data_IF_222396694788
#
_entry.id   IF_222396694788
#
_cell.length_a   1.000
_cell.length_b   1.000
_cell.length_c   1.000
_cell.angle_alpha   90.00
_cell.angle_beta   90.00
_cell.angle_gamma   90.00
#
_symmetry.space_group_name_H-M   'P 1'
#
loop_
_entity.id
_entity.type
_entity.pdbx_description
1 polymer ?
#
# COMPACT_ATOMS: atom_id res chain seq x y z
N UNK A 1 32.13 -6.72 76.42
CA UNK A 1 31.63 -6.76 76.13
C UNK A 1 31.43 -6.23 74.73
N UNK A 2 30.92 -6.74 74.59
CA UNK A 2 30.29 -6.31 73.58
C UNK A 2 30.51 -5.90 73.17
N UNK A 3 29.87 -5.99 72.09
CA UNK A 3 29.77 -5.78 71.58
C UNK A 3 29.03 -5.62 70.48
N UNK A 4 28.87 -5.99 69.80
CA UNK A 4 28.60 -5.44 69.17
C UNK A 4 28.14 -5.07 68.10
N UNK A 5 28.04 -4.88 67.25
CA UNK A 5 27.83 -4.80 66.49
C UNK A 5 27.38 -4.21 65.72
N UNK A 6 27.44 -4.94 65.16
CA UNK A 6 26.77 -4.50 64.31
C UNK A 6 26.03 -4.27 63.30
N UNK A 7 25.51 -4.98 62.93
CA UNK A 7 24.87 -4.88 61.85
C UNK A 7 24.48 -4.08 61.56
N UNK A 8 24.68 -3.67 60.87
CA UNK A 8 24.81 -2.78 59.87
C UNK A 8 24.74 -3.17 58.91
N UNK A 9 25.06 -3.52 58.72
CA UNK A 9 24.74 -3.43 57.69
C UNK A 9 23.70 -3.96 56.97
N UNK A 10 23.73 -3.88 56.86
CA UNK A 10 22.86 -4.29 56.62
C UNK A 10 22.24 -3.74 55.29
N UNK A 11 22.03 -3.42 55.69
CA UNK A 11 21.77 -2.40 54.62
C UNK A 11 21.56 -2.26 53.53
N UNK A 12 21.94 -2.32 53.34
CA UNK A 12 22.41 -2.11 52.25
C UNK A 12 21.14 -2.54 51.24
N UNK A 13 21.30 -2.82 51.83
CA UNK A 13 20.75 -3.25 50.88
C UNK A 13 19.81 -3.18 49.92
N UNK A 14 19.57 -3.52 50.05
CA UNK A 14 18.52 -2.65 49.19
C UNK A 14 18.50 -2.40 47.97
N UNK A 15 19.36 -1.63 48.01
CA UNK A 15 19.22 -1.15 47.12
C UNK A 15 18.80 -2.07 46.05
N UNK A 16 18.47 -2.33 45.63
CA UNK A 16 17.75 -3.40 44.65
C UNK A 16 17.35 -2.54 43.69
N UNK A 17 18.43 -1.98 43.05
CA UNK A 17 18.22 -1.36 41.70
C UNK A 17 17.38 -2.05 40.98
N UNK A 18 16.67 -1.96 41.20
CA UNK A 18 15.10 -2.22 40.26
C UNK A 18 15.79 -1.54 39.44
N UNK A 19 16.37 -1.68 38.49
CA UNK A 19 16.42 -1.45 37.31
C UNK A 19 15.25 -1.45 36.32
N UNK A 20 14.06 -0.91 36.94
CA UNK A 20 13.20 -1.18 35.93
C UNK A 20 13.63 -0.99 34.73
N UNK A 21 13.35 -2.04 33.75
CA UNK A 21 13.44 -1.79 32.87
C UNK A 21 12.63 -1.28 31.82
N UNK A 22 12.44 -0.51 31.93
CA UNK A 22 11.06 -0.45 31.16
C UNK A 22 11.33 -0.76 30.05
N UNK A 23 10.44 -1.60 29.85
CA UNK A 23 10.30 -1.69 28.47
C UNK A 23 9.16 -1.14 27.87
N UNK A 24 10.01 -0.03 27.20
CA UNK A 24 8.66 0.35 26.42
C UNK A 24 7.97 -0.15 25.52
N UNK A 25 6.75 0.47 24.89
CA UNK A 25 6.07 -0.70 24.40
C UNK A 25 6.52 0.32 23.31
N UNK A 26 7.13 -0.71 22.43
CA UNK A 26 7.34 -0.34 21.32
C UNK A 26 6.31 -0.35 20.23
N UNK A 27 5.66 0.99 20.14
CA UNK A 27 4.44 0.89 19.09
C UNK A 27 5.48 0.75 18.04
N UNK A 28 4.73 -0.12 16.89
CA UNK A 28 5.40 -0.30 15.82
C UNK A 28 3.75 0.49 15.29
N UNK A 29 3.94 1.77 14.84
CA UNK A 29 3.05 1.89 13.97
C UNK A 29 3.08 1.58 12.74
N UNK A 30 2.24 0.32 12.41
CA UNK A 30 1.63 0.17 11.14
C UNK A 30 1.64 1.36 10.67
N UNK A 31 2.88 1.88 9.23
CA UNK A 31 3.09 2.74 8.50
C UNK A 31 1.58 2.72 7.74
N UNK A 32 0.83 3.84 7.58
CA UNK A 32 -0.51 4.33 7.05
C UNK A 32 -0.31 3.43 5.25
N UNK A 33 -1.38 2.33 4.79
CA UNK A 33 -1.24 2.29 3.60
C UNK A 33 -1.06 3.39 2.37
N UNK A 34 -0.09 2.74 1.36
CA UNK A 34 -0.38 3.92 0.17
C UNK A 34 -1.32 4.63 -0.14
N UNK A 35 -1.71 5.74 -0.44
CA UNK A 35 -3.05 6.51 -0.91
C UNK A 35 -3.23 5.43 -2.44
N UNK A 36 -2.77 4.98 -2.78
CA UNK A 36 -3.00 4.60 -3.71
C UNK A 36 -3.88 2.94 -3.85
N UNK A 37 -4.33 2.38 -2.70
CA UNK A 37 -4.48 1.05 -2.35
C UNK A 37 -6.05 1.28 -2.20
N UNK A 38 -6.50 0.55 -2.69
CA UNK A 38 -7.85 0.19 -2.73
C UNK A 38 -8.60 -0.06 -4.47
N UNK A 39 -9.68 0.30 -4.91
CA UNK A 39 -10.30 -0.49 -6.09
C UNK A 39 -10.32 1.19 -6.49
N UNK A 40 -9.96 0.68 -8.28
CA UNK A 40 -10.27 1.60 -8.95
C UNK A 40 -11.29 1.28 -10.24
N UNK A 41 -11.99 2.21 -10.38
CA UNK A 41 -13.06 2.02 -11.98
C UNK A 41 -12.68 2.84 -12.87
N UNK A 42 -12.88 2.82 -14.52
CA UNK A 42 -12.69 3.51 -15.51
C UNK A 42 -13.50 2.92 -16.60
N UNK A 43 -13.23 3.91 -17.49
CA UNK A 43 -14.40 3.25 -18.98
C UNK A 43 -13.07 3.49 -20.31
N UNK A 44 -12.27 2.65 -20.88
CA UNK A 44 -11.59 2.82 -21.97
C UNK A 44 -12.33 3.22 -23.03
N UNK A 45 -13.03 4.10 -23.86
CA UNK A 45 -13.01 4.34 -24.62
C UNK A 45 -11.83 4.73 -25.85
N UNK A 46 -11.93 3.94 -27.03
CA UNK A 46 -10.69 3.70 -28.07
C UNK A 46 -10.75 4.22 -28.96
N UNK A 47 -12.45 4.68 -29.26
CA UNK A 47 -12.70 5.52 -29.80
C UNK A 47 -13.51 4.65 -31.32
N UNK A 48 -12.97 3.70 -31.76
CA UNK A 48 -13.42 3.27 -33.13
C UNK A 48 -13.89 1.54 -32.41
N UNK A 49 -13.99 1.57 -31.48
CA UNK A 49 -14.08 -0.01 -30.35
C UNK A 49 -14.68 0.28 -29.72
N UNK A 50 -15.76 -0.32 -29.20
CA UNK A 50 -16.63 -0.65 -28.01
C UNK A 50 -15.91 -0.18 -27.31
N UNK A 51 -16.13 1.20 -25.94
CA UNK A 51 -16.08 0.83 -24.34
C UNK A 51 -15.96 -0.32 -23.59
N UNK A 52 -14.81 -0.46 -23.04
CA UNK A 52 -14.64 -1.57 -21.85
C UNK A 52 -14.48 -0.70 -20.89
N UNK A 53 -15.42 -1.49 -19.44
CA UNK A 53 -15.02 -0.82 -18.10
C UNK A 53 -13.99 -1.69 -17.52
N UNK A 54 -13.25 -1.14 -16.84
CA UNK A 54 -12.30 -1.50 -16.31
C UNK A 54 -12.36 -1.37 -14.80
N UNK A 55 -11.76 -2.54 -13.74
CA UNK A 55 -11.68 -2.16 -12.47
C UNK A 55 -10.29 -2.61 -11.78
N UNK A 56 -9.35 -1.85 -11.61
CA UNK A 56 -7.77 -2.07 -10.45
C UNK A 56 -8.25 -1.89 -9.48
N UNK A 57 -7.41 -3.25 -8.77
CA UNK A 57 -7.42 -3.72 -7.12
C UNK A 57 -6.30 -3.26 -7.21
N UNK A 58 -6.05 -2.36 -6.09
CA UNK A 58 -4.46 -2.46 -5.92
C UNK A 58 -4.25 -2.88 -4.07
N UNK A 59 -3.38 -3.29 -4.04
CA UNK A 59 -3.19 -4.00 -2.34
C UNK A 59 -2.03 -3.50 -2.31
N UNK A 60 -1.43 -3.07 -0.81
CA UNK A 60 -0.29 -2.98 -0.47
C UNK A 60 0.09 -4.93 0.55
N UNK A 61 1.22 -5.02 0.52
CA UNK A 61 1.87 -6.24 0.98
C UNK A 61 2.43 -5.78 2.64
N UNK A 62 2.59 -6.78 3.60
CA UNK A 62 3.39 -6.33 4.81
C UNK A 62 4.68 -5.63 4.56
N UNK A 63 5.04 -5.87 4.22
CA UNK A 63 6.57 -5.11 3.48
C UNK A 63 6.54 -3.97 2.71
N UNK A 64 4.91 -3.42 2.30
CA UNK A 64 4.87 -2.35 1.73
C UNK A 64 5.19 -2.06 0.50
N UNK A 65 5.12 -3.42 -0.32
CA UNK A 65 4.98 -3.57 -1.74
C UNK A 65 3.67 -3.61 -2.14
N UNK A 66 3.53 -3.25 -3.31
CA UNK A 66 2.29 -3.17 -4.29
C UNK A 66 1.66 -4.13 -4.88
N UNK A 67 0.47 -4.84 -5.07
CA UNK A 67 -0.07 -5.74 -6.22
C UNK A 67 -1.08 -5.54 -6.34
N UNK A 68 -1.54 -6.13 -8.00
CA UNK A 68 -2.95 -5.72 -8.05
C UNK A 68 -3.10 -6.45 -8.96
N UNK A 69 -4.18 -6.45 -9.46
CA UNK A 69 -5.40 -7.67 -10.30
C UNK A 69 -6.28 -6.30 -11.20
N UNK A 70 -6.49 -6.57 -12.59
CA UNK A 70 -7.12 -5.90 -13.64
C UNK A 70 -8.61 -6.77 -13.71
N UNK A 71 -10.03 -5.84 -13.65
CA UNK A 71 -11.06 -7.09 -14.01
C UNK A 71 -11.50 -6.29 -15.68
N UNK A 72 -12.11 -7.03 -16.39
CA UNK A 72 -12.64 -6.72 -17.29
C UNK A 72 -14.09 -6.98 -16.67
N UNK A 73 -15.31 -6.16 -16.69
CA UNK A 73 -16.46 -7.05 -16.73
C UNK A 73 -17.10 -7.03 -17.29
N UNK A 74 -16.74 -6.38 -19.26
CA UNK A 74 -17.75 -6.18 -20.08
C UNK A 74 -17.09 -7.67 -21.40
N UNK A 75 -15.69 -8.26 -20.32
CA UNK A 75 -15.42 -9.50 -21.33
C UNK A 75 -15.66 -10.62 -20.49
N UNK A 76 -16.20 -10.74 -19.27
CA UNK A 76 -16.36 -11.98 -18.19
C UNK A 76 -14.84 -11.80 -17.86
N UNK A 77 -13.91 -11.36 -17.83
CA UNK A 77 -12.52 -11.17 -17.65
C UNK A 77 -11.98 -10.65 -16.08
N UNK A 78 -11.67 -11.28 -15.42
CA UNK A 78 -11.58 -11.04 -13.87
C UNK A 78 -9.73 -11.49 -13.22
N UNK A 79 -9.21 -10.97 -12.65
CA UNK A 79 -7.96 -11.44 -11.81
C UNK A 79 -6.61 -11.37 -13.03
N UNK A 80 -6.90 -10.42 -13.73
CA UNK A 80 -5.44 -10.23 -14.14
C UNK A 80 -4.44 -9.55 -13.83
N UNK A 81 -3.14 -10.50 -13.66
CA UNK A 81 -2.20 -9.65 -12.74
C UNK A 81 -1.53 -8.67 -13.28
N UNK A 82 -1.22 -7.79 -12.39
CA UNK A 82 -0.29 -6.66 -12.67
C UNK A 82 0.84 -7.32 -12.19
N UNK A 83 1.79 -7.29 -13.42
CA UNK A 83 2.95 -7.90 -13.63
C UNK A 83 4.24 -6.73 -12.46
N UNK A 84 3.91 -5.76 -12.76
CA UNK A 84 4.64 -4.52 -12.16
C UNK A 84 3.76 -3.37 -11.64
N UNK A 85 4.41 -3.20 -10.07
CA UNK A 85 3.29 -1.10 -9.72
C UNK A 85 3.90 -0.43 -8.92
N UNK A 86 4.23 0.43 -9.56
CA UNK A 86 5.10 1.70 -8.93
C UNK A 86 4.08 2.50 -8.54
N UNK A 87 4.54 3.58 -7.49
CA UNK A 87 3.38 4.19 -6.82
C UNK A 87 4.46 5.41 -6.13
N UNK A 88 4.65 6.14 -6.74
CA UNK A 88 5.76 7.22 -6.31
C UNK A 88 5.04 9.14 -6.53
N UNK A 89 5.50 9.85 -5.45
CA UNK A 89 5.05 11.54 -5.96
C UNK A 89 4.08 11.21 -6.58
N UNK A 90 2.41 10.76 -6.24
CA UNK A 90 1.32 10.65 -6.75
C UNK A 90 1.18 10.30 -8.02
N UNK A 91 2.38 9.46 -8.93
CA UNK A 91 2.33 9.02 -9.82
C UNK A 91 2.63 7.34 -9.91
N UNK A 92 1.28 7.01 -10.75
CA UNK A 92 1.44 5.74 -10.73
C UNK A 92 1.60 5.03 -11.92
N UNK A 93 2.88 3.71 -11.92
CA UNK A 93 2.75 2.81 -13.07
C UNK A 93 2.59 1.63 -12.77
N UNK A 94 1.83 0.69 -14.04
CA UNK A 94 1.46 -0.04 -14.14
C UNK A 94 1.70 -0.83 -15.32
N UNK A 95 1.67 -2.21 -15.03
CA UNK A 95 1.92 -3.23 -16.25
C UNK A 95 1.69 -4.40 -15.96
N UNK A 96 0.59 -5.12 -17.05
CA UNK A 96 0.79 -6.87 -16.99
C UNK A 96 1.10 -7.24 -18.04
N UNK A 97 1.72 -8.36 -18.08
CA UNK A 97 2.42 -9.52 -19.27
C UNK A 97 1.21 -10.44 -19.71
N UNK A 98 0.69 -10.31 -18.60
CA UNK A 98 -0.69 -11.16 -18.80
C UNK A 98 -1.53 -10.70 -20.48
N UNK A 99 -1.81 -9.48 -20.73
CA UNK A 99 -2.39 -9.10 -21.89
C UNK A 99 -1.58 -7.45 -22.60
N UNK A 100 -0.54 -7.60 -22.16
CA UNK A 100 0.68 -6.60 -22.56
C UNK A 100 -0.35 -5.41 -22.56
N UNK A 101 -0.29 -5.10 -21.58
CA UNK A 101 -0.80 -3.39 -21.27
C UNK A 101 -0.21 -2.44 -20.15
N UNK A 102 -0.39 -1.26 -20.01
CA UNK A 102 0.57 -0.46 -19.42
C UNK A 102 -0.12 0.63 -19.06
N UNK A 103 -0.01 1.03 -17.62
CA UNK A 103 -0.53 2.61 -17.19
C UNK A 103 0.14 2.95 -17.10
N UNK A 104 -0.12 4.72 -17.17
CA UNK A 104 0.68 5.60 -16.73
C UNK A 104 -0.59 6.67 -15.74
N UNK A 105 -0.62 7.34 -14.87
CA UNK A 105 -1.38 8.03 -13.99
C UNK A 105 -1.18 8.60 -13.12
N UNK A 106 -1.85 10.21 -12.65
CA UNK A 106 -1.42 10.55 -11.42
C UNK A 106 -2.59 11.13 -10.87
N UNK A 107 -2.46 11.01 -9.45
CA UNK A 107 -3.25 10.60 -8.37
C UNK A 107 -3.92 11.98 -7.81
N UNK A 108 -5.00 12.61 -8.08
CA UNK A 108 -5.38 14.01 -7.74
C UNK A 108 -5.16 13.61 -5.95
N UNK A 109 -5.40 15.49 -5.34
CA UNK A 109 -5.00 15.78 -4.37
C UNK A 109 -5.85 14.84 -3.27
N UNK A 110 -7.15 14.81 -3.71
CA UNK A 110 -8.33 14.01 -2.95
C UNK A 110 -8.30 12.88 -2.97
N UNK A 111 -7.15 12.04 -3.33
CA UNK A 111 -7.25 10.50 -3.10
C UNK A 111 -8.54 10.26 -3.97
N UNK A 112 -9.26 10.65 -5.10
CA UNK A 112 -10.38 10.26 -5.27
C UNK A 112 -10.31 9.33 -7.10
N UNK A 113 -9.40 10.40 -7.75
CA UNK A 113 -9.11 10.25 -9.16
C UNK A 113 -7.93 9.98 -9.64
N UNK A 114 -7.41 8.82 -10.92
CA UNK A 114 -6.26 8.93 -11.11
C UNK A 114 -6.20 9.92 -13.08
N UNK A 115 -5.58 10.15 -13.09
CA UNK A 115 -5.86 10.50 -14.55
C UNK A 115 -5.01 9.97 -15.09
N UNK A 116 -4.85 9.31 -16.21
CA UNK A 116 -3.57 8.40 -17.09
C UNK A 116 -3.92 8.29 -18.48
N UNK A 117 -2.57 7.26 -18.70
CA UNK A 117 -2.98 6.99 -20.39
C UNK A 117 -2.59 5.17 -20.26
N UNK A 118 -3.53 4.33 -20.74
CA UNK A 118 -3.62 3.39 -21.16
C UNK A 118 -3.02 2.64 -22.07
N UNK A 119 -1.97 2.05 -22.31
CA UNK A 119 -1.19 1.64 -23.73
C UNK A 119 -1.23 0.01 -23.57
N UNK A 120 -2.06 -0.14 -24.80
CA UNK A 120 -2.26 -1.94 -24.62
C UNK A 120 -2.08 -1.63 -26.32
N UNK A 121 -1.25 -2.13 -27.19
CA UNK A 121 -1.32 -1.96 -28.55
C UNK A 121 -1.02 -0.63 -28.97
N UNK A 122 -0.60 -0.29 -30.56
CA UNK A 122 -0.14 0.41 -30.80
C UNK A 122 -0.81 2.33 -30.52
N UNK A 123 -1.81 2.12 -29.73
CA UNK A 123 -2.75 3.56 -29.81
C UNK A 123 -2.81 4.04 -28.13
N UNK A 124 -2.31 5.13 -27.75
CA UNK A 124 -2.83 5.13 -26.06
C UNK A 124 -3.74 5.67 -25.90
N UNK A 125 -4.24 5.27 -25.04
CA UNK A 125 -6.07 5.47 -24.51
C UNK A 125 -5.96 6.83 -23.26
N UNK A 126 -6.38 7.62 -23.33
CA UNK A 126 -6.82 8.34 -21.55
C UNK A 126 -7.71 7.29 -21.09
N UNK A 127 -7.32 7.21 -20.10
CA UNK A 127 -8.63 6.65 -18.70
C UNK A 127 -8.24 7.34 -17.52
N UNK A 128 -8.99 7.52 -17.06
CA UNK A 128 -9.22 8.27 -15.62
C UNK A 128 -10.22 6.95 -14.56
N UNK A 129 -9.20 6.50 -13.38
CA UNK A 129 -9.80 5.68 -12.68
C UNK A 129 -10.32 6.70 -12.01
N UNK A 130 -11.63 6.31 -10.80
CA UNK A 130 -11.87 6.89 -9.89
C UNK A 130 -12.10 5.50 -8.76
N UNK A 131 -12.07 6.14 -7.92
CA UNK A 131 -11.86 5.06 -6.07
C UNK A 131 -13.40 4.64 -5.90
N UNK A 132 -13.19 3.55 -5.94
CA UNK A 132 -14.94 3.04 -5.56
C UNK A 132 -15.04 2.44 -4.17
N UNK A 133 -13.67 2.20 -3.53
CA UNK A 133 -13.22 1.55 -2.33
C UNK A 133 -11.78 1.78 -2.10
N UNK A 134 -11.83 1.45 -0.69
CA UNK A 134 -10.27 2.40 0.03
C UNK A 134 -9.86 0.71 0.33
#
# INVERSE_FOLDING_TARGET
MKKHRAPWFQLCVGLTLMLGLALAPVITMAADPPRIVGTWEGVLDPGAQPKKHIVVHIAADQDGSLSGTIDFPDQDVSGVLISGITYKAHALHFESTQNLSAYDGTLNKEDTEIAGTWKQGATPVSLTLKRTSS
#
